data_IF_557498789052
#
_entry.id   IF_557498789052
#
_cell.length_a   1.000
_cell.length_b   1.000
_cell.length_c   1.000
_cell.angle_alpha   90.00
_cell.angle_beta   90.00
_cell.angle_gamma   90.00
#
_symmetry.space_group_name_H-M   'P 1'
#
loop_
_entity.id
_entity.type
_entity.pdbx_description
1 polymer ?
#
# COMPACT_ATOMS: atom_id res chain seq x y z
N UNK A 1 -10.69 -4.85 -5.87
CA UNK A 1 -9.61 -6.04 -6.24
C UNK A 1 -8.37 -5.35 -6.18
N UNK A 2 -7.89 -4.21 -7.51
CA UNK A 2 -6.93 -4.08 -7.58
C UNK A 2 -6.30 -3.59 -7.48
N UNK A 3 -6.77 -2.76 -6.08
CA UNK A 3 -5.36 -1.67 -5.43
C UNK A 3 -4.61 -3.27 -4.07
N UNK A 4 -5.74 -4.51 -3.90
CA UNK A 4 -5.89 -5.46 -2.68
C UNK A 4 -4.55 -6.33 -3.64
N UNK A 5 -4.73 -6.83 -4.31
CA UNK A 5 -4.26 -7.36 -5.22
C UNK A 5 -2.57 -6.94 -5.78
N UNK A 6 -2.39 -5.63 -5.80
CA UNK A 6 -0.70 -4.88 -5.81
C UNK A 6 -0.22 -5.20 -4.36
N UNK A 7 -1.10 -4.62 -2.77
CA UNK A 7 -0.76 -4.96 -1.93
C UNK A 7 -0.47 -6.75 -1.46
N UNK A 8 -1.03 -7.33 -1.78
CA UNK A 8 -0.57 -8.71 -1.71
C UNK A 8 0.47 -9.12 -2.23
N UNK A 9 0.17 -9.04 -3.92
CA UNK A 9 0.89 -9.35 -5.19
C UNK A 9 2.79 -8.64 -4.56
N UNK A 10 2.98 -7.36 -4.29
CA UNK A 10 4.23 -6.60 -3.68
C UNK A 10 4.85 -7.31 -2.33
N UNK A 11 3.67 -7.49 -0.89
CA UNK A 11 3.92 -8.61 -0.10
C UNK A 11 4.21 -9.59 -0.34
N UNK A 12 3.56 -9.98 -1.04
CA UNK A 12 3.80 -11.82 -0.87
C UNK A 12 4.83 -12.01 -2.31
N UNK A 13 5.79 -11.12 -2.98
CA UNK A 13 6.91 -11.72 -3.72
C UNK A 13 8.07 -11.52 -2.54
N UNK A 14 7.93 -10.12 -1.82
CA UNK A 14 9.27 -10.06 -0.97
C UNK A 14 9.61 -11.42 0.35
N UNK A 15 7.89 -12.08 0.13
CA UNK A 15 8.36 -13.12 1.31
C UNK A 15 8.49 -14.25 0.66
N UNK A 16 8.16 -14.19 -1.20
CA UNK A 16 9.05 -15.31 -1.84
C UNK A 16 10.35 -15.14 -1.58
N UNK A 17 10.63 -14.46 -1.88
CA UNK A 17 12.52 -13.65 -2.24
C UNK A 17 12.95 -13.87 -0.73
N UNK A 18 12.53 -13.98 0.82
CA UNK A 18 12.82 -14.43 1.72
C UNK A 18 12.79 -15.67 2.14
N UNK A 19 11.87 -16.78 1.26
CA UNK A 19 11.86 -18.23 1.57
C UNK A 19 12.92 -18.49 0.33
N UNK A 20 12.85 -18.51 -1.01
CA UNK A 20 13.85 -18.72 -1.90
C UNK A 20 15.51 -18.70 -1.53
N UNK A 21 16.13 -16.90 -1.45
CA UNK A 21 17.24 -16.97 -1.01
C UNK A 21 17.68 -16.43 0.30
N UNK A 22 16.58 -16.23 1.56
CA UNK A 22 16.76 -15.89 2.70
C UNK A 22 16.85 -14.31 3.20
N UNK A 23 16.51 -13.62 2.10
CA UNK A 23 17.00 -12.17 1.83
C UNK A 23 16.01 -11.51 0.55
N UNK A 24 15.61 -10.31 1.03
CA UNK A 24 15.16 -9.31 -0.35
C UNK A 24 15.92 -8.94 -0.66
N UNK A 25 16.12 -9.22 -2.02
CA UNK A 25 17.20 -7.88 -2.68
C UNK A 25 17.02 -6.68 -3.38
N UNK A 26 16.92 -5.69 -2.71
CA UNK A 26 16.82 -4.19 -3.36
C UNK A 26 17.95 -3.84 -3.99
N UNK A 27 17.28 -3.38 -5.32
CA UNK A 27 17.86 -2.75 -6.33
C UNK A 27 17.79 -1.86 -7.03
N UNK A 28 16.82 -0.66 -6.65
CA UNK A 28 16.82 1.13 -6.63
C UNK A 28 17.44 1.48 -5.46
N UNK A 29 18.07 2.27 -6.07
CA UNK A 29 18.66 3.23 -5.21
C UNK A 29 18.91 4.45 -5.27
N UNK A 30 17.86 5.34 -4.81
CA UNK A 30 17.91 6.56 -5.25
C UNK A 30 18.88 7.48 -3.98
N UNK A 31 19.90 7.93 -4.44
CA UNK A 31 20.44 9.21 -3.89
C UNK A 31 20.66 10.26 -4.29
N UNK A 32 21.59 11.06 -4.06
CA UNK A 32 21.94 12.49 -4.51
C UNK A 32 20.51 13.62 -4.23
N UNK A 33 19.11 13.01 -3.41
CA UNK A 33 18.55 13.98 -2.88
C UNK A 33 18.81 14.29 -1.51
N UNK A 34 19.14 15.82 -1.21
CA UNK A 34 19.42 16.11 0.62
C UNK A 34 18.55 15.60 1.17
N UNK A 35 19.22 15.12 2.51
CA UNK A 35 18.26 14.12 3.35
C UNK A 35 17.50 12.69 2.80
N UNK A 36 17.77 12.54 1.50
CA UNK A 36 16.48 11.27 1.12
C UNK A 36 17.43 10.30 0.27
N UNK A 37 17.61 9.72 0.74
CA UNK A 37 17.98 8.03 0.57
C UNK A 37 17.77 7.18 0.82
N UNK A 38 17.41 6.67 -0.88
CA UNK A 38 15.83 5.35 -0.53
C UNK A 38 16.80 4.27 -1.38
N UNK A 39 16.84 3.34 -0.35
CA UNK A 39 16.70 1.82 -1.21
C UNK A 39 15.69 1.16 -0.81
N UNK A 40 15.16 0.56 -2.23
CA UNK A 40 13.86 -0.42 -2.53
C UNK A 40 13.54 -1.05 -3.73
N UNK A 41 12.72 -2.40 -3.66
CA UNK A 41 12.97 -2.79 -4.81
C UNK A 41 10.95 -2.77 -5.69
N UNK A 42 11.00 -3.14 -6.75
CA UNK A 42 9.91 -3.23 -7.57
C UNK A 42 8.23 -3.77 -6.42
N UNK A 43 8.55 -4.21 -5.43
CA UNK A 43 8.14 -5.32 -4.65
C UNK A 43 7.07 -3.92 -3.63
N UNK A 44 7.85 -3.33 -3.31
CA UNK A 44 7.34 -1.74 -2.21
C UNK A 44 6.81 -0.76 -3.12
N UNK A 45 7.45 -0.55 -4.38
CA UNK A 45 6.57 -0.02 -5.14
C UNK A 45 4.85 -0.29 -5.56
N UNK A 46 4.74 -1.55 -6.13
CA UNK A 46 3.60 -2.26 -5.85
C UNK A 46 2.34 -2.15 -4.88
N UNK A 47 3.39 -2.20 -3.07
CA UNK A 47 2.33 -2.04 -2.43
C UNK A 47 2.06 -0.40 -2.06
N UNK A 48 2.83 0.32 -2.34
CA UNK A 48 2.70 1.78 -2.30
C UNK A 48 1.33 2.38 -3.80
N UNK A 49 1.67 1.65 -4.73
CA UNK A 49 0.54 2.06 -5.57
C UNK A 49 -0.62 1.29 -5.46
N UNK A 50 -0.46 0.56 -4.45
CA UNK A 50 -1.92 -0.31 -3.91
C UNK A 50 -2.53 0.49 -2.83
N UNK A 51 -2.12 0.35 -1.88
CA UNK A 51 -2.56 1.37 -0.83
C UNK A 51 -2.84 2.49 -0.71
N UNK A 52 -1.94 3.19 -1.27
CA UNK A 52 -2.41 5.11 -1.57
C UNK A 52 -3.67 5.28 -2.05
N UNK A 53 -4.28 4.69 -3.45
CA UNK A 53 -5.71 4.57 -3.53
C UNK A 53 -6.74 4.25 -2.73
N UNK A 54 -6.17 2.82 -2.02
CA UNK A 54 -6.92 2.25 -1.38
C UNK A 54 -7.53 2.84 -0.03
N UNK A 55 -6.23 3.76 0.31
CA UNK A 55 -6.94 4.17 1.66
C UNK A 55 -7.54 5.76 1.15
N UNK A 56 -7.01 6.32 -0.01
CA UNK A 56 -7.81 7.26 -0.61
C UNK A 56 -9.34 7.33 -0.48
N UNK A 57 -9.86 6.11 -1.82
CA UNK A 57 -10.95 5.44 -1.40
C UNK A 57 -12.04 5.12 -0.39
N UNK A 58 -11.31 4.79 0.49
CA UNK A 58 -11.78 4.57 1.84
C UNK A 58 -12.28 5.50 2.69
N UNK A 59 -11.64 7.10 2.25
CA UNK A 59 -11.56 8.27 3.43
C UNK A 59 -12.85 8.82 2.13
N UNK A 60 -13.26 8.28 0.54
CA UNK A 60 -13.72 9.61 0.51
C UNK A 60 -14.97 8.61 0.38
N UNK A 61 -15.32 6.91 0.51
CA UNK A 61 -16.46 6.59 0.53
C UNK A 61 -17.10 6.38 1.80
N UNK A 62 -16.82 7.25 2.59
CA UNK A 62 -17.98 8.03 4.14
C UNK A 62 -18.76 7.68 3.39
N UNK A 63 -19.87 7.16 3.86
CA UNK A 63 -21.24 7.82 3.57
C UNK A 63 -21.68 8.62 5.02
N UNK A 64 -22.14 9.47 4.69
CA UNK A 64 -22.82 10.51 5.43
C UNK A 64 -23.33 9.64 6.45
N UNK A 65 -23.66 9.46 8.04
CA UNK A 65 -23.77 8.78 8.50
C UNK A 65 -25.46 9.75 8.89
N UNK A 66 -26.45 8.77 8.46
CA UNK A 66 -27.68 9.61 7.95
C UNK A 66 -28.21 9.90 9.10
N UNK A 67 -28.16 10.36 10.10
CA UNK A 67 -28.88 11.28 11.19
C UNK A 67 -30.39 11.12 11.25
N UNK A 68 -31.09 9.63 11.17
CA UNK A 68 -32.40 9.39 11.19
C UNK A 68 -32.90 8.60 12.35
N UNK A 69 -32.40 8.94 13.60
CA UNK A 69 -32.93 8.25 14.66
C UNK A 69 -34.15 9.18 15.16
N UNK A 70 -35.69 8.70 14.86
CA UNK A 70 -36.40 9.39 14.36
C UNK A 70 -37.01 9.67 15.97
N UNK A 71 -36.91 10.98 15.94
CA UNK A 71 -38.58 11.15 16.93
C UNK A 71 -39.44 10.89 16.44
N UNK A 72 -40.48 9.79 16.89
CA UNK A 72 -42.03 10.05 17.16
C UNK A 72 -42.58 10.25 18.64
N UNK A 73 -43.25 11.30 18.31
CA UNK A 73 -43.54 11.83 19.89
C UNK A 73 -44.17 10.50 21.07
#
# INVERSE_FOLDING_TARGET
YICFGFIVGGGGSNILDRLVYGSVIDFINIQQIPYWNYIFNTADLMVHVGIWPMLILSFLAQPSATHSENSPE
#
